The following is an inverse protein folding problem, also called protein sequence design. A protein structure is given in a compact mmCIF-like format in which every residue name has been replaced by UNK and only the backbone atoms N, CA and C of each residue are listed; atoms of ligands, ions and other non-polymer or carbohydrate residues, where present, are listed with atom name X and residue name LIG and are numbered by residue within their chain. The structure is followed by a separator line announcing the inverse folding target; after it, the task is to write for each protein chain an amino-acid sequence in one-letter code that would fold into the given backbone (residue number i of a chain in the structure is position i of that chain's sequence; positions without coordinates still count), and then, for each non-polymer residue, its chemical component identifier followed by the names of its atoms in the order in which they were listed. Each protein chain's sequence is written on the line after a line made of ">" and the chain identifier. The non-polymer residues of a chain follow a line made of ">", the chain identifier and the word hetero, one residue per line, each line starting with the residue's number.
data_IF_755467662963
#
_entry.id   IF_755467662963
#
_cell.length_a   1.000
_cell.length_b   1.000
_cell.length_c   1.000
_cell.angle_alpha   90.00
_cell.angle_beta   90.00
_cell.angle_gamma   90.00
#
_symmetry.space_group_name_H-M   'P 1'
#
loop_
_entity.id
_entity.type
_entity.pdbx_description
1 polymer ?
#
# COMPACT_ATOMS: atom_id res chain seq x y z
N UNK A 1 18.00 49.57 -54.70
CA UNK A 1 17.13 48.64 -54.53
C UNK A 1 16.58 47.45 -54.70
N UNK A 2 16.06 46.75 -53.62
CA UNK A 2 15.67 45.32 -53.93
C UNK A 2 16.52 44.67 -54.37
N UNK A 3 16.44 43.17 -54.12
CA UNK A 3 15.66 42.11 -53.17
C UNK A 3 16.06 40.85 -53.37
N UNK A 4 15.95 39.81 -52.65
CA UNK A 4 15.88 38.54 -53.08
C UNK A 4 17.04 37.74 -52.54
N UNK A 5 17.37 37.36 -51.05
CA UNK A 5 16.59 36.45 -50.27
C UNK A 5 17.34 34.85 -50.92
N UNK A 6 18.48 33.69 -50.04
CA UNK A 6 18.39 32.54 -49.94
C UNK A 6 20.03 32.42 -49.54
N UNK A 7 19.98 32.17 -47.66
CA UNK A 7 19.19 30.85 -47.64
C UNK A 7 20.44 29.97 -46.86
N UNK A 8 20.74 30.11 -45.49
CA UNK A 8 21.48 28.74 -44.97
C UNK A 8 21.04 29.16 -43.67
N UNK A 9 20.14 27.81 -43.08
CA UNK A 9 19.41 27.08 -42.31
C UNK A 9 20.21 26.83 -41.10
N UNK A 10 20.18 27.73 -40.28
CA UNK A 10 21.43 26.88 -38.86
C UNK A 10 19.96 26.33 -37.47
N UNK A 11 20.45 25.44 -38.29
CA UNK A 11 19.89 24.05 -37.30
C UNK A 11 20.47 23.96 -36.06
N UNK A 12 19.56 24.67 -35.17
CA UNK A 12 19.85 24.46 -33.83
C UNK A 12 19.41 23.20 -33.14
N UNK A 13 20.27 22.35 -32.92
CA UNK A 13 19.69 21.06 -32.20
C UNK A 13 19.93 21.53 -30.90
N UNK A 14 18.42 21.87 -30.09
CA UNK A 14 18.11 21.48 -28.94
C UNK A 14 17.95 19.99 -28.75
N UNK A 15 19.23 19.31 -27.95
CA UNK A 15 18.78 17.78 -27.20
C UNK A 15 17.96 18.24 -26.20
N UNK A 16 16.74 17.64 -25.98
CA UNK A 16 15.94 18.07 -25.11
C UNK A 16 16.12 16.41 -24.42
N UNK A 17 17.44 16.89 -23.44
CA UNK A 17 18.03 15.75 -22.38
C UNK A 17 16.35 15.41 -21.55
N UNK A 18 15.90 14.81 -21.71
CA UNK A 18 14.50 14.19 -20.78
C UNK A 18 15.15 13.72 -19.92
N UNK A 19 15.56 14.24 -18.98
CA UNK A 19 16.09 13.61 -17.35
C UNK A 19 14.83 12.52 -17.08
N UNK A 20 15.00 11.49 -17.57
CA UNK A 20 14.03 10.66 -16.29
C UNK A 20 14.32 10.49 -15.59
N UNK A 21 13.66 11.31 -14.27
CA UNK A 21 13.49 10.85 -12.95
C UNK A 21 13.28 9.42 -12.94
N UNK A 22 14.34 8.48 -12.75
CA UNK A 22 14.33 7.23 -12.01
C UNK A 22 13.43 7.32 -11.00
N UNK A 23 12.78 6.68 -10.86
CA UNK A 23 11.74 6.89 -9.50
C UNK A 23 12.40 5.24 -9.26
N UNK A 24 13.69 5.46 -8.07
CA UNK A 24 13.98 4.17 -7.53
C UNK A 24 13.40 3.24 -7.07
N UNK A 25 13.16 2.47 -8.07
CA UNK A 25 12.14 0.59 -7.80
C UNK A 25 13.46 0.15 -6.95
N UNK A 26 13.26 0.43 -5.71
CA UNK A 26 13.97 -0.25 -4.74
C UNK A 26 12.08 -0.18 -3.47
N UNK A 27 11.86 -1.76 -3.85
CA UNK A 27 11.72 -2.33 -2.64
C UNK A 27 11.48 -3.58 -3.06
N UNK A 28 12.32 -4.74 -2.57
CA UNK A 28 11.65 -5.65 -1.61
C UNK A 28 12.64 -5.30 -0.35
N UNK A 29 11.37 -5.28 0.69
CA UNK A 29 11.84 -5.26 2.07
C UNK A 29 12.37 -7.06 2.07
N UNK A 30 13.74 -7.33 2.38
CA UNK A 30 14.35 -8.36 2.48
C UNK A 30 13.84 -9.26 3.53
N UNK A 31 12.86 -9.57 3.77
CA UNK A 31 12.14 -10.29 4.79
C UNK A 31 13.31 -11.75 4.96
N UNK A 32 14.14 -12.01 5.81
CA UNK A 32 14.68 -13.06 6.05
C UNK A 32 14.38 -14.34 5.72
N UNK A 33 14.47 -15.51 4.62
CA UNK A 33 13.74 -16.52 4.80
C UNK A 33 13.54 -17.42 5.74
N UNK A 34 12.35 -17.23 6.34
CA UNK A 34 12.72 -18.01 7.90
C UNK A 34 12.75 -19.47 7.63
N UNK A 35 13.10 -20.51 8.36
CA UNK A 35 13.33 -21.93 8.56
C UNK A 35 12.60 -22.14 7.39
N UNK A 36 12.79 -23.32 6.65
CA UNK A 36 12.14 -24.09 5.44
C UNK A 36 10.69 -25.05 5.93
N UNK A 37 10.17 -24.13 6.76
CA UNK A 37 8.53 -24.80 7.35
C UNK A 37 7.94 -24.97 5.92
N UNK A 38 7.34 -26.26 6.10
CA UNK A 38 5.92 -26.67 5.44
C UNK A 38 4.96 -25.49 5.01
N UNK A 39 4.57 -24.30 5.95
CA UNK A 39 3.85 -23.36 6.06
C UNK A 39 4.64 -22.27 5.22
N UNK A 40 5.35 -22.19 5.27
CA UNK A 40 6.73 -21.04 4.26
C UNK A 40 6.90 -21.84 3.37
N UNK A 41 6.50 -23.15 2.86
CA UNK A 41 6.14 -23.67 1.37
C UNK A 41 5.36 -23.39 0.77
N UNK A 42 4.21 -23.61 1.35
CA UNK A 42 2.91 -23.15 1.11
C UNK A 42 2.74 -21.81 0.86
N UNK A 43 3.06 -20.92 1.62
CA UNK A 43 3.33 -19.21 2.18
C UNK A 43 3.56 -19.07 0.23
N UNK A 44 4.91 -19.47 -0.05
CA UNK A 44 6.08 -18.88 -1.51
C UNK A 44 5.11 -19.38 -2.31
N UNK A 45 4.50 -20.56 -2.60
CA UNK A 45 3.48 -21.04 -3.58
C UNK A 45 2.19 -20.23 -3.73
N UNK A 46 1.58 -19.93 -3.03
CA UNK A 46 0.51 -18.79 -3.27
C UNK A 46 1.19 -17.10 -3.40
N UNK A 47 2.15 -16.72 -2.84
CA UNK A 47 2.88 -15.80 -3.14
C UNK A 47 2.79 -15.34 -5.31
N UNK A 48 3.83 -16.60 -5.03
CA UNK A 48 4.62 -16.89 -6.76
C UNK A 48 3.21 -16.58 -7.74
N UNK A 49 1.78 -17.56 -7.39
CA UNK A 49 1.09 -17.69 -7.83
C UNK A 49 0.36 -16.27 -8.25
N UNK A 50 0.18 -15.24 -7.07
CA UNK A 50 0.15 -13.92 -7.36
C UNK A 50 0.98 -13.21 -8.23
N UNK A 51 2.23 -13.33 -8.12
CA UNK A 51 3.32 -12.42 -8.98
C UNK A 51 3.54 -13.06 -10.50
N UNK A 52 2.66 -13.89 -10.61
CA UNK A 52 2.62 -13.82 -12.14
C UNK A 52 1.79 -13.93 -12.64
N UNK A 53 0.80 -14.11 -12.07
CA UNK A 53 -0.71 -13.07 -12.06
C UNK A 53 -0.26 -11.33 -12.68
N UNK A 54 -0.14 -10.72 -11.85
CA UNK A 54 0.58 -9.13 -11.57
C UNK A 54 1.47 -9.38 -13.32
N UNK A 55 2.85 -10.05 -12.95
CA UNK A 55 3.41 -10.27 -14.23
C UNK A 55 2.81 -10.31 -15.75
N UNK A 56 2.18 -11.08 -15.72
CA UNK A 56 1.46 -11.30 -17.49
C UNK A 56 0.34 -10.13 -17.64
N UNK A 57 -0.32 -9.38 -16.33
CA UNK A 57 -0.96 -8.38 -16.62
C UNK A 57 -0.40 -7.50 -16.99
N UNK A 58 0.27 -6.95 -15.92
CA UNK A 58 1.30 -5.66 -16.03
C UNK A 58 2.09 -5.94 -17.68
N UNK A 59 2.60 -6.86 -18.09
CA UNK A 59 3.00 -7.00 -19.11
C UNK A 59 1.94 -6.73 -20.92
N UNK A 60 1.18 -7.59 -20.72
CA UNK A 60 -0.37 -7.36 -21.69
C UNK A 60 -0.68 -5.91 -21.41
N UNK A 61 -0.80 -5.18 -20.46
CA UNK A 61 -0.98 -4.05 -19.95
C UNK A 61 -0.29 -3.04 -20.79
N UNK A 62 1.27 -2.74 -20.76
CA UNK A 62 1.82 -2.54 -21.22
C UNK A 62 2.32 -2.52 -23.02
N UNK A 63 1.99 -4.12 -23.49
CA UNK A 63 1.58 -3.94 -24.91
C UNK A 63 0.54 -3.63 -25.70
N UNK A 64 -0.43 -3.12 -24.66
CA UNK A 64 -1.61 -2.59 -25.11
C UNK A 64 -1.42 -1.45 -25.56
N UNK A 65 -1.86 -1.03 -27.12
CA UNK A 65 -1.80 0.34 -27.80
C UNK A 65 -2.82 1.07 -27.56
N UNK A 66 -4.24 0.60 -27.30
CA UNK A 66 -5.70 1.30 -27.28
C UNK A 66 -6.12 1.18 -25.54
N UNK A 67 -6.80 2.20 -25.43
CA UNK A 67 -7.94 2.04 -24.14
C UNK A 67 -8.70 1.02 -24.74
N UNK A 68 -9.16 0.44 -25.61
CA UNK A 68 -10.05 -0.49 -25.36
C UNK A 68 -9.43 -1.72 -25.75
N UNK A 69 -8.03 -1.71 -25.91
CA UNK A 69 -6.92 -3.23 -25.38
C UNK A 69 -6.55 -3.65 -24.04
N UNK A 70 -6.48 -1.84 -23.43
CA UNK A 70 -6.38 -2.12 -21.89
C UNK A 70 -7.61 -2.52 -21.06
N UNK A 71 -8.94 -2.19 -21.35
CA UNK A 71 -9.83 -2.71 -20.90
C UNK A 71 -10.43 -4.11 -21.35
N UNK A 72 -9.78 -4.64 -22.30
CA UNK A 72 -9.69 -5.96 -22.14
C UNK A 72 -8.92 -6.48 -20.73
N UNK A 73 -7.70 -5.92 -21.51
CA UNK A 73 -6.83 -6.89 -20.63
C UNK A 73 -6.96 -6.78 -19.22
N UNK A 74 -7.33 -5.64 -18.59
CA UNK A 74 -7.74 -5.25 -17.62
C UNK A 74 -9.16 -6.09 -17.10
N UNK A 75 -10.25 -6.64 -18.01
CA UNK A 75 -11.43 -7.68 -17.84
C UNK A 75 -10.62 -9.23 -17.73
N UNK A 76 -9.61 -9.51 -18.19
CA UNK A 76 -9.18 -10.83 -18.35
C UNK A 76 -8.17 -11.04 -17.57
N UNK A 77 -6.95 -10.39 -17.63
CA UNK A 77 -5.99 -10.37 -16.85
C UNK A 77 -5.84 -10.08 -15.20
N UNK A 78 -6.55 -8.89 -15.39
CA UNK A 78 -6.66 -8.46 -14.03
C UNK A 78 -6.52 -9.40 -12.52
N UNK A 79 -5.40 -9.02 -11.82
CA UNK A 79 -5.42 -10.32 -10.67
C UNK A 79 -6.20 -10.42 -9.56
N UNK A 80 -6.87 -11.30 -9.20
CA UNK A 80 -8.27 -11.02 -8.78
C UNK A 80 -7.72 -11.37 -7.15
N UNK A 81 -6.93 -11.09 -6.49
CA UNK A 81 -6.38 -10.98 -4.94
C UNK A 81 -7.54 -11.44 -3.72
N UNK A 82 -8.76 -11.33 -4.21
CA UNK A 82 -10.02 -12.17 -3.38
C UNK A 82 -10.06 -13.67 -2.99
N UNK A 83 -9.54 -14.02 -4.49
CA UNK A 83 -9.46 -16.04 -4.59
C UNK A 83 -8.16 -15.83 -3.84
N UNK A 84 -7.33 -15.87 -3.74
CA UNK A 84 -5.78 -16.23 -3.21
C UNK A 84 -6.10 -15.60 -1.46
N UNK A 85 -6.81 -14.63 -1.40
CA UNK A 85 -6.75 -14.33 0.17
C UNK A 85 -7.30 -15.25 1.04
N UNK A 86 -8.21 -16.13 0.60
CA UNK A 86 -9.20 -17.18 1.21
C UNK A 86 -7.88 -18.61 1.49
N UNK A 87 -7.28 -18.61 0.76
CA UNK A 87 -6.50 -19.68 1.00
C UNK A 87 -4.90 -18.91 1.58
N UNK A 88 -4.78 -17.79 1.91
CA UNK A 88 -3.42 -17.18 2.42
C UNK A 88 -4.07 -17.45 4.17
N UNK A 89 -5.85 -16.91 4.16
CA UNK A 89 -6.09 -17.11 5.35
C UNK A 89 -6.89 -18.31 6.10
N UNK A 90 -6.84 -19.62 5.44
CA UNK A 90 -6.74 -20.69 5.96
C UNK A 90 -5.26 -20.73 6.31
N UNK A 91 -4.16 -20.55 5.03
CA UNK A 91 -2.68 -21.37 5.92
C UNK A 91 -2.16 -20.13 7.09
N UNK A 92 -3.09 -18.87 7.39
CA UNK A 92 -2.63 -18.33 8.55
C UNK A 92 -3.33 -19.05 10.05
N UNK A 93 -4.76 -19.43 10.13
CA UNK A 93 -5.17 -20.24 10.44
C UNK A 93 -4.76 -21.39 10.90
N UNK A 94 -4.36 -22.52 10.24
CA UNK A 94 -3.92 -23.64 10.53
C UNK A 94 -2.10 -23.56 10.99
N UNK A 95 -1.35 -22.61 10.58
CA UNK A 95 -0.34 -22.51 11.34
C UNK A 95 0.08 -21.14 11.84
N UNK A 96 -0.89 -20.85 12.99
CA UNK A 96 -1.15 -19.62 13.74
C UNK A 96 0.02 -19.55 14.66
N UNK A 97 0.88 -20.72 15.17
CA UNK A 97 2.25 -20.40 15.48
C UNK A 97 3.36 -20.29 14.81
N UNK A 98 3.11 -20.23 13.60
CA UNK A 98 4.57 -20.13 12.81
C UNK A 98 4.29 -18.33 12.26
N UNK A 99 5.63 -17.89 12.74
CA UNK A 99 5.76 -16.16 11.68
C UNK A 99 5.25 -16.25 10.26
N UNK A 100 4.89 -17.37 9.36
CA UNK A 100 4.24 -17.15 8.57
C UNK A 100 2.77 -16.89 8.80
N UNK A 101 1.92 -17.19 9.54
CA UNK A 101 0.80 -16.53 9.93
C UNK A 101 0.62 -14.97 9.23
N UNK A 102 1.58 -14.21 10.55
CA UNK A 102 1.33 -13.05 10.67
C UNK A 102 1.72 -12.37 8.77
N UNK A 103 2.32 -13.01 8.13
CA UNK A 103 2.73 -12.72 7.29
C UNK A 103 1.59 -13.09 5.69
N UNK A 104 0.99 -13.97 6.10
CA UNK A 104 -0.56 -14.41 5.60
C UNK A 104 -1.19 -13.60 5.45
N UNK A 105 -1.64 -12.93 6.67
CA UNK A 105 -3.18 -12.07 7.17
C UNK A 105 -2.42 -10.66 6.51
N UNK A 106 -1.00 -10.10 6.55
CA UNK A 106 -0.36 -8.80 6.20
C UNK A 106 -0.87 -9.01 4.65
N UNK A 107 -0.26 -10.38 4.05
CA UNK A 107 -0.53 -10.05 2.68
C UNK A 107 -2.01 -9.75 2.35
N UNK A 108 -2.98 -10.30 2.99
CA UNK A 108 -4.17 -10.43 2.69
C UNK A 108 -4.95 -8.67 2.66
N UNK A 109 -5.01 -8.33 3.80
CA UNK A 109 -4.76 -6.77 4.11
C UNK A 109 -4.45 -5.91 3.07
N UNK A 110 -2.98 -5.89 2.72
CA UNK A 110 -2.21 -5.59 1.40
C UNK A 110 -3.17 -5.54 0.29
N UNK A 111 -4.15 -6.58 0.18
CA UNK A 111 -3.93 -7.23 -1.31
C UNK A 111 -5.93 -6.81 -1.70
N UNK A 112 -6.46 -6.92 -0.51
CA UNK A 112 -8.13 -7.16 -0.47
C UNK A 112 -8.09 -5.98 0.25
N UNK A 113 -8.78 -5.64 -0.40
CA UNK A 113 -9.61 -4.31 -0.05
C UNK A 113 -10.79 -4.03 0.98
N UNK A 114 -11.90 -5.51 0.54
CA UNK A 114 -13.56 -5.24 1.23
C UNK A 114 -13.43 -7.07 0.88
N UNK A 115 -14.03 -7.24 1.95
CA UNK A 115 -14.42 -8.58 1.75
C UNK A 115 -14.46 -9.71 2.91
N UNK A 116 -15.21 -10.26 3.33
CA UNK A 116 -15.29 -11.63 4.33
C UNK A 116 -13.54 -12.27 4.78
N UNK A 117 -12.98 -12.02 3.92
CA UNK A 117 -11.35 -12.46 3.98
C UNK A 117 -10.51 -11.67 4.75
N UNK A 118 -10.43 -10.62 3.92
CA UNK A 118 -9.77 -8.80 4.63
C UNK A 118 -10.42 -8.53 6.05
N UNK A 119 -12.27 -8.83 6.52
CA UNK A 119 -12.24 -8.12 7.20
C UNK A 119 -11.70 -9.77 8.34
N UNK A 120 -12.07 -10.53 8.27
CA UNK A 120 -11.49 -11.76 9.19
C UNK A 120 -9.62 -11.50 9.39
N UNK A 121 -8.94 -11.21 8.87
CA UNK A 121 -7.41 -11.45 9.07
C UNK A 121 -7.45 -10.11 9.21
N UNK A 122 -8.07 -8.92 9.49
CA UNK A 122 -8.24 -7.52 10.54
C UNK A 122 -8.37 -8.29 11.60
N UNK A 123 -9.53 -8.83 12.29
CA UNK A 123 -9.83 -9.49 13.35
C UNK A 123 -8.82 -9.88 13.97
N UNK A 124 -8.18 -11.09 13.09
CA UNK A 124 -6.90 -11.78 13.45
C UNK A 124 -5.82 -10.93 13.71
N UNK A 125 -5.36 -10.15 13.34
CA UNK A 125 -4.46 -9.40 13.25
C UNK A 125 -4.46 -7.88 15.09
N UNK A 126 -5.86 -8.09 15.09
CA UNK A 126 -5.93 -6.95 16.44
C UNK A 126 -5.96 -8.21 17.54
N UNK A 127 -6.35 -9.37 16.86
CA UNK A 127 -6.78 -10.37 18.51
C UNK A 127 -5.67 -10.90 18.70
N UNK A 128 -4.38 -11.11 17.90
CA UNK A 128 -3.30 -12.22 18.12
C UNK A 128 -2.13 -11.52 18.09
N UNK A 129 -1.79 -9.99 17.01
CA UNK A 129 -0.44 -9.77 16.22
C UNK A 129 -0.48 -8.11 16.44
N UNK A 130 -1.09 -7.78 17.69
CA UNK A 130 -0.65 -6.31 17.52
C UNK A 130 0.11 -5.87 18.45
N UNK A 131 0.85 -6.07 18.96
CA UNK A 131 1.95 -6.13 19.40
C UNK A 131 3.02 -6.81 18.68
N UNK A 132 2.91 -6.82 17.16
CA UNK A 132 4.21 -7.45 16.06
C UNK A 132 4.39 -6.28 15.10
N UNK A 133 5.62 -6.16 14.81
CA UNK A 133 6.50 -5.04 14.02
C UNK A 133 5.63 -4.54 12.41
N UNK A 134 4.73 -5.88 12.32
CA UNK A 134 4.07 -6.09 11.27
C UNK A 134 3.15 -4.16 11.02
N UNK A 135 2.50 -4.14 12.57
CA UNK A 135 1.81 -3.49 12.97
C UNK A 135 2.34 -1.90 11.83
N UNK A 136 3.03 -1.69 12.02
CA UNK A 136 3.74 -0.54 11.55
C UNK A 136 3.21 -0.70 9.82
N UNK A 137 3.17 -1.47 9.35
CA UNK A 137 3.23 -1.58 7.90
C UNK A 137 1.79 -1.97 7.48
N UNK A 138 1.26 -2.80 8.41
CA UNK A 138 -0.62 -2.66 7.88
C UNK A 138 -0.89 -0.85 8.35
N UNK A 139 -0.74 -0.33 9.13
CA UNK A 139 -1.27 0.66 9.42
C UNK A 139 -1.24 1.98 8.80
N UNK A 140 0.27 1.60 7.69
CA UNK A 140 0.32 2.55 6.34
C UNK A 140 -0.37 2.06 5.27
N UNK A 141 -0.74 0.71 4.94
CA UNK A 141 -2.04 0.42 4.14
C UNK A 141 -3.15 0.41 4.07
N UNK A 142 -3.55 0.83 5.34
CA UNK A 142 -5.18 0.87 5.56
C UNK A 142 -5.20 2.23 5.90
N UNK A 143 -4.19 3.48 5.74
CA UNK A 143 -4.43 4.98 5.64
C UNK A 143 -5.60 5.54 4.63
N UNK A 144 -5.59 4.94 3.57
CA UNK A 144 -6.85 5.28 2.44
C UNK A 144 -8.33 4.23 2.56
N UNK A 145 -8.07 3.06 3.39
CA UNK A 145 -9.23 2.44 3.59
C UNK A 145 -10.56 2.82 4.27
N UNK A 146 -11.75 3.00 3.25
CA UNK A 146 -12.82 2.96 3.92
C UNK A 146 -13.74 1.60 4.35
N UNK A 147 -13.09 0.84 4.78
CA UNK A 147 -13.83 -0.25 5.62
C UNK A 147 -13.45 -0.03 7.32
N UNK A 148 -14.83 -0.16 7.58
CA UNK A 148 -14.79 -0.03 8.93
C UNK A 148 -14.16 -0.88 10.19
N UNK A 149 -14.31 -2.08 9.41
CA UNK A 149 -12.89 -3.09 10.11
C UNK A 149 -11.45 -2.47 9.83
N UNK A 150 -11.36 -1.52 8.69
CA UNK A 150 -9.70 -1.25 8.90
C UNK A 150 -9.64 0.63 9.82
N UNK A 151 -10.60 1.01 10.07
CA UNK A 151 -10.71 2.00 11.15
C UNK A 151 -10.78 1.55 12.19
N UNK A 152 -11.33 0.32 12.71
CA UNK A 152 -11.41 -0.40 13.78
C UNK A 152 -9.62 -0.48 14.17
N UNK A 153 -9.35 -1.37 13.31
CA UNK A 153 -7.56 -1.74 13.37
C UNK A 153 -6.83 -0.85 13.69
N UNK A 154 -7.00 0.67 13.11
CA UNK A 154 -5.94 1.58 13.41
C UNK A 154 -6.45 2.19 14.74
N UNK A 155 -7.48 2.68 15.21
CA UNK A 155 -8.07 2.73 16.23
C UNK A 155 -7.52 2.09 17.84
N UNK A 156 -7.31 0.43 17.06
CA UNK A 156 -6.86 -0.66 18.52
C UNK A 156 -5.39 0.04 18.35
N UNK A 157 -4.89 -0.22 17.64
CA UNK A 157 -3.27 0.06 17.40
C UNK A 157 -2.92 1.02 18.15
N UNK A 158 -3.57 2.41 17.93
CA UNK A 158 -3.32 3.36 18.25
C UNK A 158 -3.53 3.36 20.02
N UNK A 159 -4.40 2.75 20.44
CA UNK A 159 -4.67 2.89 22.16
C UNK A 159 -3.83 1.80 22.64
N UNK A 160 -3.87 0.56 22.00
CA UNK A 160 -2.96 -0.74 22.62
C UNK A 160 -1.69 -1.06 22.18
N UNK A 161 -1.01 -0.78 20.76
CA UNK A 161 -0.21 -1.36 20.59
C UNK A 161 1.42 -0.71 21.32
N UNK A 162 2.19 -1.51 21.71
CA UNK A 162 3.51 -0.99 22.81
C UNK A 162 4.62 -0.58 21.68
N UNK A 163 4.31 -0.28 20.74
CA UNK A 163 5.04 -0.12 19.41
C UNK A 163 4.69 1.36 18.94
N UNK A 164 5.56 2.49 18.75
CA UNK A 164 5.53 4.21 19.02
C UNK A 164 5.30 4.22 17.88
N UNK A 165 6.13 3.21 16.93
CA UNK A 165 6.27 3.51 15.29
C UNK A 165 4.81 3.14 14.97
N UNK A 166 3.60 1.43 15.33
CA UNK A 166 2.39 1.19 14.92
C UNK A 166 1.36 2.60 15.35
N UNK A 167 1.74 2.94 16.81
CA UNK A 167 0.71 3.99 17.21
C UNK A 167 0.75 5.39 16.06
N UNK A 168 2.10 5.42 15.70
CA UNK A 168 2.12 6.98 15.07
C UNK A 168 1.92 6.68 13.98
N UNK A 169 2.00 5.66 12.92
CA UNK A 169 1.64 5.27 11.65
C UNK A 169 0.00 5.05 11.79
N UNK A 170 -0.82 4.58 12.76
CA UNK A 170 -2.24 4.01 13.18
C UNK A 170 -2.99 5.53 13.55
N UNK A 171 -2.13 6.60 14.32
CA UNK A 171 -2.91 7.88 14.09
C UNK A 171 -2.38 8.93 13.06
N UNK A 172 -1.50 8.52 11.84
CA UNK A 172 -1.69 9.22 10.97
C UNK A 172 -3.03 8.72 9.83
N UNK A 173 -2.82 7.40 9.74
CA UNK A 173 -3.84 6.42 9.58
C UNK A 173 -5.57 7.09 9.58
N UNK A 174 -5.42 7.07 10.82
CA UNK A 174 -6.97 7.96 10.85
C UNK A 174 -6.86 9.25 10.42
N UNK A 175 -5.82 10.11 10.53
CA UNK A 175 -6.02 11.40 10.19
C UNK A 175 -6.89 11.49 8.47
N UNK A 176 -5.51 10.62 8.25
CA UNK A 176 -5.74 10.41 6.48
C UNK A 176 -7.40 9.90 6.05
N UNK A 177 -7.91 8.85 6.98
CA UNK A 177 -9.18 8.47 6.57
C UNK A 177 -10.44 9.34 6.85
N UNK A 178 -9.79 10.68 7.68
CA UNK A 178 -10.95 11.75 8.03
C UNK A 178 -10.27 12.50 7.09
N UNK A 179 -9.68 12.73 6.20
CA UNK A 179 -9.54 13.59 5.43
C UNK A 179 -10.19 13.39 4.26
N UNK A 180 -10.36 11.82 4.11
CA UNK A 180 -10.79 11.07 2.37
C UNK A 180 -12.39 11.32 2.45
N UNK A 181 -12.85 11.46 3.94
CA UNK A 181 -14.15 11.36 4.76
C UNK A 181 -14.77 12.98 4.40
N UNK A 182 -13.84 13.55 4.47
CA UNK A 182 -14.40 15.04 4.96
C UNK A 182 -14.67 15.65 3.40
N UNK A 183 -14.40 14.87 2.60
CA UNK A 183 -14.64 15.07 1.33
C UNK A 183 -16.59 15.16 0.95
N UNK A 184 -17.26 14.34 1.46
CA UNK A 184 -18.61 14.33 1.56
C UNK A 184 -19.30 14.66 3.27
N UNK A 185 -18.82 14.55 4.04
CA UNK A 185 -19.08 14.66 5.43
C UNK A 185 -18.10 16.14 6.06
N UNK A 186 -18.37 17.62 5.72
CA UNK A 186 -17.40 18.40 6.42
C UNK A 186 -17.28 17.94 8.21
N UNK A 187 -18.31 17.73 8.89
CA UNK A 187 -18.08 17.55 9.85
C UNK A 187 -16.51 16.38 10.43
N UNK A 188 -15.95 15.48 9.54
CA UNK A 188 -14.31 15.36 9.83
C UNK A 188 -13.59 16.00 9.44
N UNK A 189 -13.58 17.28 9.42
CA UNK A 189 -12.32 17.83 9.72
C UNK A 189 -12.01 18.29 10.89
N UNK A 190 -12.91 18.06 12.23
CA UNK A 190 -12.64 18.37 13.31
C UNK A 190 -11.99 17.10 14.09
N UNK A 191 -12.24 15.99 12.98
CA UNK A 191 -11.23 14.74 13.56
C UNK A 191 -9.96 15.14 12.44
N UNK A 192 -9.83 15.55 11.40
CA UNK A 192 -8.74 15.69 11.07
C UNK A 192 -7.59 16.56 11.58
N UNK A 193 -8.16 17.67 12.34
CA UNK A 193 -7.20 18.69 12.80
C UNK A 193 -6.92 17.77 14.59
N UNK A 194 -7.88 17.13 15.41
CA UNK A 194 -7.44 16.48 16.31
C UNK A 194 -6.06 15.63 15.62
N UNK A 195 -6.59 14.59 14.81
CA UNK A 195 -5.47 13.34 14.43
C UNK A 195 -4.30 14.32 14.02
N UNK A 196 -4.17 15.05 13.15
CA UNK A 196 -2.77 15.85 12.92
C UNK A 196 -2.46 16.73 14.04
N UNK A 197 -3.04 17.32 15.30
CA UNK A 197 -2.24 17.98 16.36
C UNK A 197 -1.73 16.97 17.30
N UNK A 198 -2.22 15.59 17.15
CA UNK A 198 -2.06 14.58 17.79
C UNK A 198 -0.39 13.66 17.46
N UNK A 199 -0.30 13.96 16.01
CA UNK A 199 0.83 13.30 14.86
C UNK A 199 2.40 14.07 15.20
N UNK A 200 1.40 15.55 15.42
CA UNK A 200 2.55 16.60 15.46
C UNK A 200 3.43 16.59 16.79
N UNK A 201 2.82 16.36 17.65
CA UNK A 201 2.76 16.22 18.91
C UNK A 201 3.71 15.46 19.59
N UNK A 202 3.31 14.09 19.07
CA UNK A 202 3.66 12.95 19.70
C UNK A 202 4.58 12.09 18.26
N UNK A 203 4.30 12.17 17.73
CA UNK A 203 4.83 11.39 16.65
C UNK A 203 5.70 12.05 15.20
N UNK A 204 6.50 13.52 15.29
CA UNK A 204 6.38 14.11 14.10
C UNK A 204 7.52 13.70 13.40
N UNK A 205 8.37 12.88 14.03
CA UNK A 205 10.11 12.34 13.89
C UNK A 205 9.58 11.22 13.31
N UNK A 206 8.65 10.26 13.08
CA UNK A 206 8.16 9.32 12.13
C UNK A 206 8.32 9.62 10.71
N UNK A 207 9.55 7.83 10.56
CA UNK A 207 9.67 8.08 8.42
C UNK A 207 8.60 8.10 8.18
N UNK A 208 8.09 8.47 6.95
CA UNK A 208 7.07 8.23 5.82
C UNK A 208 7.72 8.73 4.43
N UNK A 209 7.15 8.06 3.19
CA UNK A 209 7.33 7.98 1.80
C UNK A 209 7.92 9.11 1.25
N UNK A 210 7.81 10.61 1.97
CA UNK A 210 8.32 11.80 1.73
C UNK A 210 8.18 12.65 2.87
N UNK A 211 9.68 12.49 3.64
CA UNK A 211 9.78 13.20 4.85
C UNK A 211 9.95 12.60 6.07
N UNK A 212 8.86 12.98 6.68
CA UNK A 212 8.29 12.60 7.98
C UNK A 212 6.68 12.50 8.10
N UNK A 213 5.69 11.90 9.21
CA UNK A 213 4.50 12.04 9.23
C UNK A 213 4.16 13.15 9.52
N UNK A 214 5.16 14.20 10.56
CA UNK A 214 4.87 15.32 11.17
C UNK A 214 4.73 16.58 9.83
N UNK A 215 6.04 15.99 8.85
CA UNK A 215 5.89 17.21 8.02
C UNK A 215 4.35 16.83 6.94
N UNK A 216 4.03 15.38 7.03
CA UNK A 216 2.64 14.87 6.02
C UNK A 216 1.55 15.74 6.64
N UNK A 217 1.57 15.91 7.99
CA UNK A 217 0.11 15.94 8.55
C UNK A 217 0.14 17.55 8.32
N UNK A 218 0.98 18.55 8.31
CA UNK A 218 0.67 19.58 7.77
C UNK A 218 0.66 20.11 6.28
N UNK A 219 0.43 19.22 6.02
CA UNK A 219 0.04 19.55 4.33
C UNK A 219 -1.61 18.92 3.92
#
# INVERSE_FOLDING_TARGET
>A
MLRSITGVLLVLLMTATLSAQRVPTKLPVKVKPGPVTEAGQQYRVLLSEFSQQRLAYSKAFRAAKTEADRLQVRRELYPKPDKLAAKFLVLAKEHADDPVAVQALVWVVSNVRIGKAAGEAIDLLIESYIEDKAMISVCQRLMRSTSPQAHRLLEQVLAKSPLREAKGQACFGLMMQSKYAARANPAKEADVKKFAERVIKDFADLKHYRGTIGEAAKR
#
